data_IF_198108237091
#
_entry.id   IF_198108237091
#
_cell.length_a   1.000
_cell.length_b   1.000
_cell.length_c   1.000
_cell.angle_alpha   90.00
_cell.angle_beta   90.00
_cell.angle_gamma   90.00
#
_symmetry.space_group_name_H-M   'P 1'
#
loop_
_entity.id
_entity.type
_entity.pdbx_description
1 polymer ?
#
# COMPACT_ATOMS: atom_id res chain seq x y z
N UNK A 1 -1.88 -18.82 -1.85
CA UNK A 1 -2.15 -17.20 -1.25
C UNK A 1 -2.94 -16.82 -2.15
N UNK A 2 -3.86 -15.70 -1.82
CA UNK A 2 -4.61 -15.29 -3.47
C UNK A 2 -4.45 -13.53 -3.08
N UNK A 3 -2.88 -13.29 -3.27
CA UNK A 3 -2.58 -11.84 -2.94
C UNK A 3 -3.50 -10.69 -3.76
N UNK A 4 -3.80 -11.01 -5.36
CA UNK A 4 -5.04 -10.36 -5.69
C UNK A 4 -6.62 -10.64 -6.23
N UNK A 5 -6.86 -11.49 -4.64
CA UNK A 5 -8.56 -11.68 -4.58
C UNK A 5 -8.88 -10.28 -4.90
N UNK A 6 -10.57 -10.33 -5.49
CA UNK A 6 -10.56 -9.27 -6.21
C UNK A 6 -10.56 -8.28 -7.05
N UNK A 7 -9.09 -8.58 -7.32
CA UNK A 7 -8.64 -7.68 -8.81
C UNK A 7 -8.95 -8.63 -9.83
N UNK A 8 -10.06 -7.43 -10.82
CA UNK A 8 -9.55 -7.56 -12.10
C UNK A 8 -9.01 -7.06 -13.03
N UNK A 9 -8.21 -7.65 -13.75
CA UNK A 9 -6.87 -6.44 -14.48
C UNK A 9 -6.85 -6.15 -16.01
N UNK A 10 -6.30 -5.49 -16.55
CA UNK A 10 -5.76 -5.22 -17.62
C UNK A 10 -4.22 -4.88 -18.09
N UNK A 11 -3.82 -5.33 -18.78
CA UNK A 11 -2.13 -4.97 -18.90
C UNK A 11 -2.26 -4.07 -20.53
N UNK A 12 -1.75 -2.47 -20.79
CA UNK A 12 -1.35 -2.04 -21.83
C UNK A 12 0.08 -1.71 -22.07
N UNK A 13 0.70 -1.68 -22.84
CA UNK A 13 1.91 -1.26 -22.90
C UNK A 13 3.30 -1.59 -22.87
N UNK A 14 2.94 -2.88 -22.51
CA UNK A 14 4.22 -3.83 -22.12
C UNK A 14 4.56 -4.85 -23.53
N UNK A 15 5.86 -5.27 -23.73
CA UNK A 15 6.25 -6.41 -24.49
C UNK A 15 5.58 -7.56 -24.49
N UNK A 16 5.42 -8.34 -25.43
CA UNK A 16 4.70 -9.73 -25.42
C UNK A 16 5.22 -10.70 -24.30
N UNK A 17 6.80 -10.80 -23.73
CA UNK A 17 7.27 -11.05 -22.84
C UNK A 17 6.91 -10.67 -21.67
N UNK A 18 7.21 -9.31 -21.53
CA UNK A 18 6.71 -8.69 -19.65
C UNK A 18 4.87 -9.33 -19.98
N UNK A 19 4.52 -8.57 -20.85
CA UNK A 19 3.02 -8.63 -20.48
C UNK A 19 2.37 -10.18 -19.91
N UNK A 20 2.87 -11.40 -20.87
CA UNK A 20 3.21 -13.12 -20.47
C UNK A 20 3.14 -13.12 -18.84
N UNK A 21 4.51 -12.90 -18.94
CA UNK A 21 4.97 -12.86 -17.30
C UNK A 21 3.99 -12.30 -16.16
N UNK A 22 3.88 -10.95 -16.53
CA UNK A 22 2.92 -10.40 -15.47
C UNK A 22 1.23 -10.90 -15.63
N UNK A 23 0.93 -11.37 -16.70
CA UNK A 23 -0.66 -11.92 -16.75
C UNK A 23 -0.49 -13.07 -16.38
N UNK A 24 0.44 -14.21 -16.21
CA UNK A 24 0.42 -15.51 -15.95
C UNK A 24 0.75 -15.65 -13.83
N UNK A 25 1.36 -14.45 -13.61
CA UNK A 25 1.33 -14.60 -12.14
C UNK A 25 0.53 -13.62 -11.31
N UNK A 26 0.19 -12.68 -12.59
CA UNK A 26 -0.95 -12.09 -11.14
C UNK A 26 -2.22 -13.06 -10.82
N UNK A 27 -2.96 -13.52 -12.24
CA UNK A 27 -3.41 -15.08 -12.43
C UNK A 27 -3.35 -16.09 -11.01
N UNK A 28 -2.33 -16.84 -11.52
CA UNK A 28 -2.05 -17.59 -10.57
C UNK A 28 -2.02 -17.13 -9.20
N UNK A 29 -1.74 -15.96 -8.91
CA UNK A 29 -2.32 -15.67 -7.71
C UNK A 29 -3.88 -15.19 -7.19
N UNK A 30 -4.65 -15.21 -8.25
CA UNK A 30 -5.92 -14.89 -7.83
C UNK A 30 -6.54 -13.94 -8.46
N UNK A 31 -5.52 -13.07 -9.34
CA UNK A 31 -6.33 -12.23 -9.98
C UNK A 31 -7.49 -12.88 -11.22
N UNK A 32 -7.90 -11.54 -11.71
CA UNK A 32 -9.08 -12.34 -12.81
C UNK A 32 -8.22 -11.31 -14.42
N UNK A 33 -7.89 -11.61 -15.55
CA UNK A 33 -8.01 -11.24 -16.67
C UNK A 33 -8.67 -10.83 -16.98
N UNK A 34 -9.18 -9.15 -17.34
CA UNK A 34 -10.24 -8.38 -17.57
C UNK A 34 -10.61 -8.47 -19.42
N UNK A 35 -9.70 -8.71 -19.84
CA UNK A 35 -9.20 -8.50 -21.36
C UNK A 35 -9.31 -7.50 -21.76
N UNK A 36 -9.67 -6.12 -21.14
CA UNK A 36 -9.44 -4.69 -21.67
C UNK A 36 -9.50 -4.08 -20.12
N UNK A 37 -9.12 -2.64 -20.32
CA UNK A 37 -9.12 -1.41 -19.48
C UNK A 37 -10.67 -1.20 -19.46
N UNK A 38 -11.79 -1.77 -20.00
CA UNK A 38 -13.26 -1.37 -20.05
C UNK A 38 -14.12 -2.37 -19.09
N UNK A 39 -15.41 -2.24 -18.87
CA UNK A 39 -16.60 -2.66 -18.11
C UNK A 39 -16.14 -4.14 -17.26
N UNK A 40 -15.96 -3.69 -16.05
CA UNK A 40 -16.06 -4.90 -14.56
C UNK A 40 -14.01 -4.67 -14.53
N UNK A 41 -13.02 -3.91 -15.09
CA UNK A 41 -11.71 -3.90 -14.97
C UNK A 41 -11.74 -3.00 -13.55
N UNK A 42 -10.90 -3.54 -12.52
CA UNK A 42 -11.00 -3.00 -11.28
C UNK A 42 -9.26 -1.90 -11.56
N UNK A 43 -8.50 -2.83 -11.95
CA UNK A 43 -6.94 -2.16 -12.13
C UNK A 43 -6.33 -2.13 -13.40
N UNK A 44 -6.34 -0.88 -14.02
CA UNK A 44 -5.43 -0.89 -15.11
C UNK A 44 -4.07 -0.77 -14.95
N UNK A 45 -2.99 -2.12 -15.23
CA UNK A 45 -1.65 -1.72 -14.96
C UNK A 45 -0.76 -1.60 -16.66
N UNK A 46 -0.45 0.04 -16.26
CA UNK A 46 0.32 0.23 -17.61
C UNK A 46 2.03 0.33 -17.73
N UNK A 47 2.55 0.20 -18.94
CA UNK A 47 3.88 0.26 -18.71
C UNK A 47 4.58 1.88 -20.28
N UNK A 48 5.06 2.39 -20.09
CA UNK A 48 5.60 3.36 -20.99
C UNK A 48 4.22 4.46 -21.29
N UNK A 49 3.40 4.41 -20.54
CA UNK A 49 2.21 5.38 -21.02
C UNK A 49 2.49 6.52 -19.73
N UNK A 50 1.76 7.44 -19.69
CA UNK A 50 2.04 8.98 -18.91
C UNK A 50 0.51 8.83 -18.20
N UNK A 51 0.17 9.45 -17.27
CA UNK A 51 -1.08 9.99 -16.17
C UNK A 51 -2.11 10.06 -17.45
N UNK A 52 -1.92 11.21 -18.07
CA UNK A 52 -2.89 11.70 -18.85
C UNK A 52 -3.01 11.28 -20.21
N UNK A 53 -2.54 10.13 -20.17
CA UNK A 53 -3.08 9.33 -21.77
C UNK A 53 -4.60 8.65 -21.74
N UNK A 54 -5.03 9.39 -22.93
CA UNK A 54 -6.42 8.89 -23.19
C UNK A 54 -6.75 7.54 -22.57
N UNK A 55 -6.19 6.65 -22.62
CA UNK A 55 -6.55 5.14 -21.90
C UNK A 55 -6.98 5.40 -20.45
N UNK A 56 -5.35 5.95 -20.15
CA UNK A 56 -5.58 5.94 -18.32
C UNK A 56 -6.90 6.79 -17.99
N UNK A 57 -7.43 8.11 -18.66
CA UNK A 57 -8.27 9.26 -18.48
C UNK A 57 -9.24 8.48 -18.54
N UNK A 58 -9.31 7.35 -19.70
CA UNK A 58 -10.67 6.56 -20.01
C UNK A 58 -10.82 5.79 -18.50
N UNK A 59 -9.94 5.20 -18.14
CA UNK A 59 -9.82 3.91 -17.42
C UNK A 59 -10.10 4.81 -15.55
N UNK A 60 -9.68 6.19 -15.69
CA UNK A 60 -10.07 6.28 -13.86
C UNK A 60 -11.01 7.26 -14.15
N UNK A 61 -12.03 7.39 -15.06
CA UNK A 61 -13.31 8.28 -15.29
C UNK A 61 -14.16 6.67 -14.90
N UNK A 62 -14.06 5.51 -15.36
CA UNK A 62 -14.80 4.23 -14.86
C UNK A 62 -14.48 3.94 -13.65
N UNK A 63 -13.78 4.34 -12.85
CA UNK A 63 -13.44 4.28 -11.28
C UNK A 63 -12.36 2.93 -11.61
N UNK A 64 -11.85 2.93 -12.77
CA UNK A 64 -10.10 1.93 -12.72
C UNK A 64 -9.44 2.10 -12.13
N UNK A 65 -8.43 1.79 -10.75
CA UNK A 65 -7.23 2.38 -10.58
C UNK A 65 -6.27 2.21 -12.05
N UNK A 66 -5.56 3.13 -12.34
CA UNK A 66 -4.04 3.02 -13.12
C UNK A 66 -2.92 3.25 -12.23
N UNK A 67 -2.34 1.76 -12.66
CA UNK A 67 -1.14 1.67 -11.43
C UNK A 67 -0.14 1.22 -12.66
N UNK A 68 1.08 1.58 -12.65
CA UNK A 68 2.10 0.95 -13.18
C UNK A 68 2.72 -0.54 -12.78
N UNK A 69 3.93 -1.31 -13.24
CA UNK A 69 3.98 -2.72 -13.08
C UNK A 69 4.59 -2.79 -12.05
N UNK A 70 5.01 -1.41 -11.44
CA UNK A 70 5.59 -1.36 -9.75
C UNK A 70 4.55 -1.81 -8.75
N UNK A 71 3.82 -1.27 -8.97
CA UNK A 71 2.32 -2.13 -7.95
C UNK A 71 2.70 -3.78 -8.17
N UNK A 72 2.65 -3.92 -9.30
CA UNK A 72 2.43 -5.58 -9.55
C UNK A 72 3.55 -5.99 -8.60
N UNK A 73 4.88 -5.86 -8.44
CA UNK A 73 6.29 -5.75 -8.06
C UNK A 73 6.40 -6.24 -6.90
N UNK A 74 6.26 -4.87 -6.21
CA UNK A 74 5.79 -4.14 -4.99
C UNK A 74 4.63 -5.35 -3.98
N UNK A 75 3.91 -6.02 -4.66
CA UNK A 75 2.78 -6.29 -4.33
C UNK A 75 3.26 -8.17 -4.09
N UNK A 76 3.80 -8.75 -5.16
CA UNK A 76 4.98 -9.48 -4.39
C UNK A 76 6.08 -9.64 -3.90
N UNK A 77 6.86 -8.56 -3.88
CA UNK A 77 7.71 -8.46 -3.04
C UNK A 77 7.22 -8.32 -1.34
N UNK A 78 6.33 -7.33 -0.92
CA UNK A 78 5.75 -7.50 0.40
C UNK A 78 4.86 -9.23 0.70
N UNK A 79 4.25 -9.86 -0.31
CA UNK A 79 4.12 -10.61 -0.24
C UNK A 79 2.01 -10.61 0.18
N UNK A 80 2.00 -8.79 0.18
CA UNK A 80 0.42 -8.13 0.20
C UNK A 80 0.09 -7.17 -0.59
N UNK A 81 -0.89 -6.99 -0.68
CA UNK A 81 -1.69 -6.02 -1.73
C UNK A 81 -1.67 -4.65 -1.56
N UNK A 82 -0.23 -4.00 -1.65
CA UNK A 82 -0.23 -2.73 -2.10
C UNK A 82 -1.34 -1.86 -1.72
N UNK A 83 -1.75 -0.47 -1.51
CA UNK A 83 -2.42 0.14 -2.00
C UNK A 83 -2.44 1.45 -3.30
N UNK A 84 -3.14 0.33 -4.04
CA UNK A 84 -3.19 1.30 -5.75
C UNK A 84 -3.14 2.69 -5.61
N UNK A 85 -3.59 3.55 -4.32
CA UNK A 85 -4.12 4.71 -4.30
C UNK A 85 -3.40 5.57 -4.24
N UNK A 86 -2.12 4.50 -3.42
CA UNK A 86 -0.59 5.34 -3.25
C UNK A 86 0.17 6.35 -4.52
N UNK A 87 0.37 7.63 -4.60
CA UNK A 87 1.22 8.40 -5.74
C UNK A 87 2.19 7.61 -6.20
N UNK A 88 3.29 6.53 -5.36
CA UNK A 88 4.40 5.81 -6.10
C UNK A 88 3.48 4.50 -7.49
N UNK A 89 2.54 4.09 -7.38
CA UNK A 89 2.08 3.73 -8.42
C UNK A 89 1.63 4.22 -8.93
N UNK A 90 0.96 5.16 -9.75
CA UNK A 90 0.70 6.24 -10.46
C UNK A 90 1.52 6.19 -11.57
N UNK A 91 1.33 6.35 -12.63
CA UNK A 91 2.09 6.73 -14.02
C UNK A 91 2.15 7.84 -13.63
N UNK A 92 3.77 8.34 -13.84
CA UNK A 92 4.07 9.90 -14.07
C UNK A 92 3.77 10.60 -15.01
N UNK A 93 2.84 11.94 -15.02
CA UNK A 93 2.57 12.73 -15.91
C UNK A 93 3.59 13.21 -16.96
N UNK A 94 4.95 13.03 -16.83
CA UNK A 94 5.91 13.57 -17.70
C UNK A 94 7.07 12.76 -17.45
N UNK A 95 7.88 12.32 -18.84
CA UNK A 95 8.83 11.74 -18.63
C UNK A 95 9.95 12.21 -18.20
N UNK A 96 10.17 13.12 -18.33
CA UNK A 96 10.98 14.59 -18.35
C UNK A 96 11.00 14.91 -16.31
N UNK A 97 10.07 14.26 -15.84
CA UNK A 97 9.90 14.59 -14.72
C UNK A 97 9.01 15.90 -13.87
N UNK A 98 9.30 16.84 -12.99
CA UNK A 98 8.72 17.69 -12.43
C UNK A 98 9.46 18.84 -12.99
N UNK A 99 9.12 19.77 -14.17
CA UNK A 99 9.38 21.09 -14.16
C UNK A 99 10.32 21.91 -13.22
N UNK A 100 12.11 22.00 -12.97
CA UNK A 100 12.46 22.25 -12.61
C UNK A 100 13.19 21.64 -11.33
N UNK A 101 12.70 20.24 -11.02
CA UNK A 101 13.27 19.32 -10.09
C UNK A 101 14.51 18.84 -10.95
N UNK A 102 15.30 19.00 -12.02
CA UNK A 102 16.46 18.35 -12.46
C UNK A 102 17.38 19.61 -11.18
N UNK A 103 17.15 20.49 -11.25
CA UNK A 103 17.97 21.66 -10.18
C UNK A 103 17.76 21.01 -8.78
N UNK A 104 17.21 20.03 -8.77
CA UNK A 104 17.08 19.80 -6.93
C UNK A 104 18.17 18.19 -6.55
N UNK A 105 19.09 18.28 -5.60
CA UNK A 105 19.73 17.56 -5.54
C UNK A 105 19.19 16.60 -3.64
N UNK A 106 18.86 15.52 -4.01
CA UNK A 106 17.94 15.39 -2.34
C UNK A 106 18.84 14.08 -2.15
N UNK A 107 19.02 14.41 -0.56
CA UNK A 107 19.45 13.40 0.55
C UNK A 107 18.56 12.69 1.43
N UNK A 108 18.68 11.38 1.95
CA UNK A 108 17.78 10.81 2.85
C UNK A 108 18.89 10.62 4.32
N UNK A 109 17.79 10.84 4.80
CA UNK A 109 18.90 9.99 6.23
C UNK A 109 17.43 9.59 7.20
N UNK A 110 18.09 8.36 7.87
CA UNK A 110 17.13 7.57 9.02
C UNK A 110 16.56 6.19 8.00
N UNK A 111 15.80 6.88 7.12
CA UNK A 111 15.28 5.84 6.27
C UNK A 111 16.32 4.28 5.91
N UNK A 112 15.72 2.75 6.25
CA UNK A 112 15.80 1.60 5.69
C UNK A 112 14.75 1.56 5.00
N UNK A 113 15.35 -0.03 4.69
CA UNK A 113 14.49 -1.06 4.11
C UNK A 113 13.47 -1.49 4.70
N UNK A 114 12.86 -1.17 5.82
CA UNK A 114 11.66 -1.93 6.62
C UNK A 114 10.65 -0.41 6.32
N UNK A 115 11.28 0.61 6.27
CA UNK A 115 10.38 2.15 6.62
C UNK A 115 10.14 2.76 4.98
N UNK A 116 10.82 2.11 3.70
CA UNK A 116 10.49 2.68 2.68
C UNK A 116 11.22 3.42 1.62
N UNK A 117 13.00 3.42 2.71
CA UNK A 117 14.37 3.95 1.49
C UNK A 117 13.82 3.74 0.64
N UNK A 118 13.66 2.46 0.09
CA UNK A 118 13.64 2.34 -1.74
C UNK A 118 12.04 3.16 -2.16
N UNK A 119 11.18 3.28 -1.72
CA UNK A 119 9.82 3.98 -2.06
C UNK A 119 10.11 5.46 -2.08
N UNK A 120 10.74 6.25 -1.12
CA UNK A 120 11.55 7.31 -1.68
C UNK A 120 12.62 8.01 -2.54
N UNK A 121 13.45 6.59 -2.88
CA UNK A 121 14.37 6.53 -3.47
C UNK A 121 13.45 6.41 -5.13
N UNK A 122 12.46 5.68 -4.83
CA UNK A 122 12.03 5.54 -6.56
C UNK A 122 11.26 7.05 -6.61
N UNK A 123 10.41 7.48 -5.37
CA UNK A 123 9.82 8.86 -5.84
C UNK A 123 10.79 10.08 -6.55
N UNK A 124 12.11 9.96 -5.67
CA UNK A 124 12.81 11.31 -6.14
C UNK A 124 13.39 10.97 -7.92
N UNK A 125 13.56 9.99 -7.92
CA UNK A 125 13.37 9.56 -9.62
C UNK A 125 12.45 9.72 -10.43
N UNK A 126 10.90 9.49 -9.82
CA UNK A 126 9.93 9.90 -10.74
C UNK A 126 9.64 11.33 -10.33
N UNK A 127 10.26 12.13 -9.82
CA UNK A 127 10.15 13.61 -9.48
C UNK A 127 10.83 14.36 -10.79
N UNK A 128 12.11 13.43 -10.99
CA UNK A 128 12.82 14.07 -12.18
C UNK A 128 14.18 14.73 -11.14
N UNK A 129 14.09 14.74 -9.87
CA UNK A 129 15.37 14.84 -9.37
C UNK A 129 16.43 14.04 -8.80
N UNK A 130 17.48 14.30 -8.38
CA UNK A 130 18.71 14.08 -8.45
C UNK A 130 18.99 13.28 -6.37
N UNK A 131 19.23 11.81 -6.67
CA UNK A 131 19.20 11.54 -5.69
C UNK A 131 20.97 11.45 -5.19
N UNK A 132 21.16 11.59 -4.29
CA UNK A 132 22.38 11.93 -3.38
C UNK A 132 23.15 10.98 -2.17
N UNK A 133 23.68 9.31 -2.46
CA UNK A 133 23.59 9.30 -1.36
C UNK A 133 24.39 9.65 -0.23
N UNK A 134 25.65 10.57 -0.63
CA UNK A 134 26.37 11.54 0.31
C UNK A 134 25.36 12.88 0.68
N UNK A 135 25.71 13.22 2.00
CA UNK A 135 25.61 14.49 2.07
C UNK A 135 26.45 15.61 2.06
N UNK A 136 26.32 15.99 0.44
CA UNK A 136 27.41 16.96 -0.02
C UNK A 136 26.97 18.30 0.29
N UNK A 137 27.14 19.27 1.40
CA UNK A 137 26.93 20.46 1.78
C UNK A 137 26.34 21.22 0.62
N UNK A 138 27.57 21.44 -0.80
CA UNK A 138 27.71 22.54 -2.01
C UNK A 138 26.56 22.18 -2.99
N UNK A 139 26.10 20.61 -2.76
CA UNK A 139 25.48 20.00 -3.70
C UNK A 139 23.74 19.75 -3.19
N UNK A 140 23.73 19.20 -2.19
CA UNK A 140 22.34 18.57 -1.58
C UNK A 140 21.69 20.52 -1.73
N UNK A 141 20.17 20.20 -2.14
CA UNK A 141 19.64 21.12 -2.25
C UNK A 141 17.98 20.95 -0.66
N UNK A 142 18.55 19.49 -0.27
CA UNK A 142 17.45 18.85 0.23
C UNK A 142 17.24 17.56 1.13
N UNK A 143 17.18 17.31 2.42
CA UNK A 143 17.66 16.54 3.27
C UNK A 143 15.97 15.90 3.62
N UNK A 144 16.06 15.11 2.88
CA UNK A 144 14.59 13.84 3.84
C UNK A 144 14.96 13.07 4.92
N UNK A 145 13.93 13.52 5.87
CA UNK A 145 14.84 12.79 7.37
C UNK A 145 13.65 12.42 7.82
N UNK A 146 13.69 10.95 8.05
CA UNK A 146 13.37 9.73 8.96
C UNK A 146 12.62 10.41 10.37
N UNK A 147 13.76 10.82 11.17
CA UNK A 147 13.50 11.23 12.32
C UNK A 147 14.94 12.63 12.66
N UNK A 148 14.73 13.59 13.30
CA UNK A 148 15.13 14.80 12.88
C UNK A 148 16.54 14.64 13.79
N UNK A 149 17.14 13.82 13.83
CA UNK A 149 18.27 13.47 14.13
C UNK A 149 19.62 13.05 13.80
N UNK A 150 20.66 12.86 14.05
CA UNK A 150 21.71 12.49 13.55
C UNK A 150 23.35 13.44 12.85
N UNK A 151 24.27 12.84 12.27
CA UNK A 151 24.69 13.77 11.68
C UNK A 151 24.89 14.32 10.76
N UNK A 152 24.37 14.04 9.28
CA UNK A 152 23.26 14.12 8.09
C UNK A 152 22.45 15.40 8.69
N UNK A 153 22.01 15.56 9.59
CA UNK A 153 20.54 16.41 9.99
C UNK A 153 21.24 17.95 10.63
N UNK A 154 22.04 17.65 11.71
CA UNK A 154 23.21 18.71 12.07
C UNK A 154 23.88 19.35 11.29
N UNK A 155 24.56 18.03 10.28
CA UNK A 155 25.36 19.02 9.01
C UNK A 155 24.69 20.11 8.36
N UNK A 156 23.19 19.78 7.88
CA UNK A 156 22.32 20.00 7.11
C UNK A 156 21.91 21.23 7.74
N UNK A 157 21.53 21.67 8.82
CA UNK A 157 21.03 23.10 9.94
C UNK A 157 22.22 23.86 9.32
N UNK A 158 23.34 23.17 10.13
CA UNK A 158 24.67 24.19 9.72
C UNK A 158 25.00 24.90 8.37
N UNK A 159 24.49 24.22 7.84
CA UNK A 159 24.45 24.23 6.20
C UNK A 159 23.52 24.84 5.50
N UNK A 160 22.07 25.33 6.40
CA UNK A 160 21.10 25.42 5.84
C UNK A 160 20.64 25.00 4.49
N UNK A 161 21.15 23.42 4.76
CA UNK A 161 19.66 22.51 3.42
C UNK A 161 18.59 22.61 4.40
N UNK A 162 17.50 22.30 3.20
CA UNK A 162 15.79 22.23 3.52
C UNK A 162 16.37 20.97 4.23
N UNK A 163 15.19 20.82 5.61
CA UNK A 163 15.27 19.42 6.19
C UNK A 163 13.90 19.36 6.19
N UNK A 164 12.99 18.30 5.87
CA UNK A 164 11.82 17.94 5.63
C UNK A 164 11.45 16.28 5.87
N UNK A 165 10.30 15.79 5.85
CA UNK A 165 9.89 14.58 5.44
C UNK A 165 9.50 14.01 4.31
N UNK A 166 9.44 13.03 3.76
CA UNK A 166 8.86 12.50 2.99
C UNK A 166 7.55 13.03 2.66
N UNK A 167 6.73 13.61 2.93
CA UNK A 167 5.26 13.78 2.50
C UNK A 167 5.55 14.91 1.33
N UNK A 168 6.53 15.66 1.51
CA UNK A 168 7.01 16.40 0.32
C UNK A 168 6.83 15.56 -0.98
N UNK A 169 7.39 14.92 -1.02
CA UNK A 169 7.96 14.26 -2.37
C UNK A 169 6.64 13.81 -2.89
N UNK A 170 5.81 13.31 -2.05
CA UNK A 170 4.35 12.48 -2.50
C UNK A 170 3.64 14.02 -3.11
N UNK A 171 3.43 14.78 -2.04
CA UNK A 171 2.57 15.83 -2.85
C UNK A 171 3.39 16.58 -3.68
N UNK A 172 4.50 16.92 -3.82
CA UNK A 172 4.69 17.24 -5.51
C UNK A 172 4.12 16.01 -6.18
N UNK A 173 4.85 14.98 -6.20
CA UNK A 173 4.16 14.11 -7.33
C UNK A 173 2.49 13.69 -7.54
N UNK A 174 1.64 14.48 -6.80
CA UNK A 174 0.47 14.22 -6.15
C UNK A 174 -0.03 15.70 -7.20
N UNK A 175 0.51 16.54 -6.69
CA UNK A 175 0.25 17.96 -7.40
C UNK A 175 0.72 18.21 -8.97
N UNK A 176 1.95 17.43 -9.31
CA UNK A 176 2.93 17.66 -10.16
C UNK A 176 3.52 19.19 -10.61
N UNK A 177 4.03 19.77 -8.73
CA UNK A 177 4.85 20.78 -9.09
C UNK A 177 5.62 20.71 -7.62
N UNK A 178 6.97 21.61 -7.72
CA UNK A 178 7.98 21.92 -6.80
C UNK A 178 7.12 22.45 -5.47
N UNK A 179 6.58 21.89 -4.53
CA UNK A 179 5.67 22.48 -3.62
C UNK A 179 6.67 23.53 -2.21
N UNK A 180 6.43 24.43 -1.94
CA UNK A 180 7.13 24.86 -0.53
C UNK A 180 7.24 24.04 0.67
N UNK A 181 8.27 24.11 1.17
CA UNK A 181 8.69 23.48 1.92
C UNK A 181 8.09 23.77 3.63
N UNK A 182 8.03 24.59 3.35
CA UNK A 182 7.90 25.05 5.05
C UNK A 182 6.81 23.70 5.85
N UNK A 183 5.51 23.48 4.96
CA UNK A 183 5.09 22.41 5.77
C UNK A 183 5.14 21.43 6.29
N UNK A 184 6.05 20.95 5.66
CA UNK A 184 7.10 19.78 5.81
C UNK A 184 8.69 19.66 6.60
N UNK A 185 8.57 20.63 7.56
CA UNK A 185 9.78 21.04 8.17
C UNK A 185 9.08 20.84 9.93
N UNK A 186 7.95 20.61 10.15
CA UNK A 186 7.78 20.46 11.77
C UNK A 186 7.46 18.92 12.41
N UNK A 187 7.13 18.05 11.38
CA UNK A 187 7.48 16.45 11.89
C UNK A 187 8.43 15.89 11.28
N UNK A 188 9.21 15.11 11.38
CA UNK A 188 9.67 13.77 10.88
C UNK A 188 8.95 13.00 10.11
N UNK A 189 9.45 11.66 9.15
CA UNK A 189 8.72 10.77 9.02
C UNK A 189 8.62 10.05 9.81
N UNK A 190 9.22 9.63 10.76
CA UNK A 190 8.64 8.59 12.38
C UNK A 190 7.45 9.26 12.82
N UNK A 191 7.01 10.45 12.44
CA UNK A 191 5.84 11.12 13.15
C UNK A 191 4.70 10.82 12.57
N UNK A 192 4.97 11.18 11.68
CA UNK A 192 3.74 10.57 10.53
C UNK A 192 3.64 9.29 10.49
N UNK A 193 4.48 8.04 10.88
CA UNK A 193 4.52 6.75 10.59
C UNK A 193 3.56 6.89 11.96
N UNK A 194 3.94 6.83 13.01
CA UNK A 194 3.23 6.88 14.28
C UNK A 194 1.80 7.38 14.25
N UNK A 195 1.87 8.53 13.98
CA UNK A 195 0.27 8.89 13.73
C UNK A 195 -0.89 7.98 12.87
N UNK A 196 -0.35 7.88 11.84
CA UNK A 196 -0.92 7.02 10.69
C UNK A 196 -1.05 5.50 11.28
N UNK A 197 -0.34 4.74 11.96
CA UNK A 197 -0.67 3.40 13.06
C UNK A 197 -1.79 3.90 13.92
N UNK A 198 -1.64 4.85 14.52
CA UNK A 198 -2.90 5.03 15.65
C UNK A 198 -3.87 5.41 15.16
N UNK A 199 -3.94 6.33 13.51
CA UNK A 199 -5.18 6.89 13.09
C UNK A 199 -5.55 5.21 12.63
N UNK A 200 -5.47 3.99 12.03
CA UNK A 200 -5.95 2.67 11.52
C UNK A 200 -6.00 2.33 13.08
N UNK A 201 -5.54 2.07 14.05
CA UNK A 201 -6.06 1.12 14.93
C UNK A 201 -7.33 1.88 15.52
N UNK A 202 -7.24 3.16 15.95
CA UNK A 202 -8.45 3.61 16.03
C UNK A 202 -10.12 3.49 15.14
N UNK A 203 -9.75 3.43 13.65
CA UNK A 203 -10.51 3.01 12.56
C UNK A 203 -11.22 1.44 12.64
N UNK A 204 -9.72 0.78 13.14
CA UNK A 204 -10.61 -0.70 13.33
C UNK A 204 -11.41 -0.94 14.44
N UNK A 205 -11.12 -0.63 15.60
CA UNK A 205 -11.63 -0.39 16.56
C UNK A 205 -12.97 0.07 16.39
N UNK A 206 -13.13 1.31 15.77
CA UNK A 206 -14.36 1.76 15.76
C UNK A 206 -15.29 0.83 14.76
N UNK A 207 -15.01 0.15 13.10
CA UNK A 207 -16.03 -0.52 12.69
C UNK A 207 -16.30 -1.67 13.24
N UNK A 208 -15.12 -2.29 14.10
CA UNK A 208 -15.14 -3.65 15.31
C UNK A 208 -16.73 -3.56 15.93
N UNK A 209 -16.55 -2.38 16.81
CA UNK A 209 -17.49 -2.16 17.75
C UNK A 209 -19.19 -2.07 16.70
N UNK A 210 -19.30 -1.23 15.29
CA UNK A 210 -20.13 -1.35 15.25
C UNK A 210 -21.13 -2.53 14.55
N UNK A 211 -20.02 -3.57 14.25
CA UNK A 211 -20.72 -5.03 13.84
C UNK A 211 -21.15 -5.78 15.08
N UNK A 212 -20.80 -5.34 16.54
CA UNK A 212 -20.69 -6.14 17.52
C UNK A 212 -22.31 -5.42 17.85
N UNK A 213 -22.92 -4.22 17.39
CA UNK A 213 -24.47 -4.09 17.87
C UNK A 213 -25.33 -4.19 16.64
N UNK A 214 -25.09 -5.34 15.71
CA UNK A 214 -26.12 -5.36 15.47
C UNK A 214 -26.95 -6.87 15.46
N UNK A 215 -26.52 -7.66 16.23
CA UNK A 215 -27.06 -9.33 16.85
C UNK A 215 -27.83 -9.19 17.78
N UNK A 216 -28.26 -7.93 18.40
CA UNK A 216 -29.50 -8.07 19.60
C UNK A 216 -30.81 -7.16 19.34
N UNK A 217 -31.69 -7.05 18.37
CA UNK A 217 -32.59 -6.73 18.08
C UNK A 217 -33.64 -7.97 17.54
N UNK A 218 -34.29 -9.38 18.40
CA UNK A 218 -35.21 -9.87 17.73
C UNK A 218 -35.64 -10.95 18.60
N UNK A 219 -35.81 -10.61 19.37
CA UNK A 219 -36.62 -11.99 20.28
C UNK A 219 -37.17 -11.37 22.01
N UNK A 220 -38.30 -11.09 21.52
CA UNK A 220 -39.24 -10.96 23.22
C UNK A 220 -40.39 -10.94 22.73
N UNK A 221 -41.81 -11.87 22.93
CA UNK A 221 -43.21 -11.96 23.23
C UNK A 221 -44.07 -12.62 22.16
N UNK A 222 -44.55 -13.84 23.06
CA UNK A 222 -44.85 -14.23 24.07
C UNK A 222 -46.25 -15.39 23.96
N UNK A 223 -46.14 -16.41 23.92
CA UNK A 223 -47.29 -17.75 24.78
C UNK A 223 -48.29 -17.65 24.05
N UNK A 224 -49.07 -19.25 23.56
CA UNK A 224 -49.84 -19.86 23.88
C UNK A 224 -49.87 -21.16 23.56
N UNK A 225 -50.10 -22.41 23.88
CA UNK A 225 -50.35 -23.47 24.19
C UNK A 225 -50.55 -24.50 22.82
N UNK A 226 -50.49 -25.69 22.68
CA UNK A 226 -51.00 -27.06 23.57
C UNK A 226 -50.01 -28.06 23.38
N UNK A 227 -50.15 -29.19 24.51
CA UNK A 227 -49.69 -30.50 24.18
C UNK A 227 -49.63 -31.60 23.11
N UNK A 228 -48.85 -32.81 23.40
CA UNK A 228 -49.57 -34.00 23.74
C UNK A 228 -48.22 -34.92 23.22
N UNK A 229 -47.24 -35.83 24.93
CA UNK A 229 -46.79 -36.87 24.96
C UNK A 229 -45.65 -37.01 24.27
N UNK A 230 -45.22 -38.42 25.62
CA UNK A 230 -44.21 -38.65 26.33
C UNK A 230 -43.87 -40.39 25.95
N UNK A 231 -42.86 -40.94 26.35
CA UNK A 231 -41.62 -40.72 26.20
C UNK A 231 -40.48 -42.45 26.03
N UNK A 232 -39.31 -42.84 25.41
CA UNK A 232 -39.16 -44.20 25.49
C UNK A 232 -37.30 -44.01 25.23
N UNK A 233 -36.90 -44.28 26.22
CA UNK A 233 -35.84 -45.45 26.97
C UNK A 233 -34.24 -44.44 26.14
N UNK A 234 -33.31 -44.47 26.90
CA UNK A 234 -31.95 -44.79 27.32
C UNK A 234 -32.05 -46.30 28.12
N UNK A 235 -31.16 -47.23 27.95
CA UNK A 235 -29.84 -46.32 28.79
C UNK A 235 -28.27 -46.99 28.43
N UNK A 236 -27.45 -46.33 28.81
CA UNK A 236 -26.04 -47.03 29.25
C UNK A 236 -24.93 -47.34 28.44
N UNK A 237 -23.85 -46.35 28.62
CA UNK A 237 -22.56 -46.66 29.42
C UNK A 237 -21.59 -48.00 28.68
N UNK A 238 -20.07 -47.58 28.42
CA UNK A 238 -19.23 -48.29 29.13
C UNK A 238 -17.92 -47.98 28.69
N UNK A 239 -16.74 -47.34 29.50
CA UNK A 239 -15.77 -47.06 29.30
C UNK A 239 -15.30 -47.95 28.73
N UNK A 240 -13.61 -47.88 28.41
CA UNK A 240 -12.40 -48.38 27.90
C UNK A 240 -11.36 -47.72 27.27
N UNK A 241 -10.36 -46.97 28.62
CA UNK A 241 -9.07 -46.91 28.65
C UNK A 241 -8.02 -47.73 28.13
N UNK A 242 -6.94 -47.22 27.66
CA UNK A 242 -5.16 -47.22 27.83
C UNK A 242 -4.80 -48.33 26.95
N UNK A 243 -3.52 -48.70 26.34
CA UNK A 243 -2.36 -48.37 27.02
C UNK A 243 -1.27 -48.55 25.74
N UNK A 244 -0.50 -47.34 26.07
CA UNK A 244 1.18 -47.60 25.44
C UNK A 244 1.99 -48.32 26.23
N UNK A 245 3.11 -49.55 25.60
CA UNK A 245 4.24 -48.84 25.59
C UNK A 245 5.21 -48.72 24.45
N UNK A 246 6.09 -47.88 24.01
CA UNK A 246 7.50 -47.26 24.16
C UNK A 246 8.52 -49.16 24.54
N UNK A 247 9.44 -48.67 23.35
CA UNK A 247 10.52 -49.43 23.81
C UNK A 247 11.63 -49.28 22.21
N UNK A 248 12.95 -48.43 21.98
CA UNK A 248 13.75 -48.68 22.26
C UNK A 248 14.52 -49.61 21.36
N UNK A 249 15.26 -49.22 19.81
CA UNK A 249 16.79 -48.83 19.71
C UNK A 249 17.09 -47.76 18.87
#
# INVERSE_FOLDING_TARGET
MRLFAGVRFALLGFDPVSDAQYRSEMVRHGGADAGGAQEGCTHLVVSGLVYDDPVCVAAREHGTKVVTGLWVDDCFDLGAMADADHVLYRPVRDLEGIPGAESLCICLTGYQRQNGREAIVKMVNMMGARFSKPLTAKRVTHLICYQFEGEKYELAKMVKINIINHQWLEDCLKAWDILPVDNYTARSGWELEIMEAEAKDSEDESQSADRGSSDSRGIARSILATEIATPIHGPSVFSGNAEVPAGTH
#
